data_IF_144638349729
#
_entry.id   IF_144638349729
#
_cell.length_a   1.000
_cell.length_b   1.000
_cell.length_c   1.000
_cell.angle_alpha   90.00
_cell.angle_beta   90.00
_cell.angle_gamma   90.00
#
_symmetry.space_group_name_H-M   'P 1'
#
loop_
_entity.id
_entity.type
_entity.pdbx_description
1 polymer ?
#
# COMPACT_ATOMS: atom_id res chain seq x y z
N UNK A 1 1.59 4.43 -14.91
CA UNK A 1 -0.20 4.87 -15.29
C UNK A 1 -0.76 5.51 -14.89
N UNK A 2 -1.03 7.11 -16.05
CA UNK A 2 -1.60 8.15 -15.37
C UNK A 2 -3.30 8.39 -14.54
N UNK A 3 -3.43 6.98 -14.39
CA UNK A 3 -4.81 6.95 -14.07
C UNK A 3 -4.30 7.13 -12.34
N UNK A 4 -3.58 6.51 -11.67
CA UNK A 4 -3.12 6.72 -10.49
C UNK A 4 -3.02 8.28 -9.72
N UNK A 5 -1.86 8.90 -10.63
CA UNK A 5 -1.64 10.55 -10.40
C UNK A 5 -3.03 11.13 -10.49
N UNK A 6 -3.93 11.09 -11.44
CA UNK A 6 -5.52 11.68 -11.31
C UNK A 6 -6.36 11.26 -10.19
N UNK A 7 -6.20 10.00 -9.41
CA UNK A 7 -7.02 9.87 -8.19
C UNK A 7 -6.13 10.11 -7.06
N UNK A 8 -5.05 9.67 -6.80
CA UNK A 8 -4.40 9.71 -5.92
C UNK A 8 -3.31 10.56 -5.98
N UNK A 9 -2.96 11.90 -6.91
CA UNK A 9 -1.86 12.53 -7.07
C UNK A 9 -0.55 12.37 -7.20
N UNK A 10 -0.43 11.07 -6.95
CA UNK A 10 0.65 9.96 -6.98
C UNK A 10 0.86 8.91 -8.20
N UNK A 11 1.43 8.96 -9.21
CA UNK A 11 1.45 8.26 -10.34
C UNK A 11 2.45 6.76 -10.04
N UNK A 12 3.40 6.71 -8.72
CA UNK A 12 3.48 5.13 -7.96
C UNK A 12 3.16 4.33 -7.39
N UNK A 13 1.09 5.10 -6.99
CA UNK A 13 0.31 3.89 -6.71
C UNK A 13 -0.98 3.81 -7.88
N UNK A 14 0.04 3.36 -9.11
CA UNK A 14 -0.32 2.58 -10.31
C UNK A 14 -0.85 1.07 -9.84
N UNK A 15 -0.06 0.72 -8.92
CA UNK A 15 0.75 -0.62 -8.75
C UNK A 15 -0.73 -1.27 -7.73
N UNK A 16 -1.30 -0.55 -6.76
CA UNK A 16 -2.90 -0.53 -6.07
C UNK A 16 -3.78 -0.65 -7.49
N UNK A 17 -4.12 0.23 -7.62
CA UNK A 17 -5.10 0.13 -8.71
C UNK A 17 -4.82 -1.15 -9.93
N UNK A 18 -4.19 -1.36 -10.33
CA UNK A 18 -3.48 -2.54 -10.83
C UNK A 18 -4.07 -3.99 -10.46
N UNK A 19 -3.41 -4.22 -8.89
CA UNK A 19 -3.35 -5.65 -8.43
C UNK A 19 -4.96 -5.51 -8.09
N UNK A 20 -5.66 -4.33 -7.45
CA UNK A 20 -7.33 -4.27 -7.55
C UNK A 20 -8.34 -4.83 -8.82
N UNK A 21 -7.74 -4.78 -9.77
CA UNK A 21 -8.26 -4.75 -11.00
C UNK A 21 -7.03 -6.14 -11.84
N UNK A 22 -6.84 -6.65 -11.46
CA UNK A 22 -5.70 -7.86 -12.34
C UNK A 22 -6.82 -8.73 -12.61
N UNK A 23 -7.94 -9.25 -11.89
CA UNK A 23 -8.54 -10.35 -12.46
C UNK A 23 -9.12 -9.75 -13.95
N UNK A 24 -9.24 -8.76 -14.36
CA UNK A 24 -10.35 -8.06 -15.09
C UNK A 24 -8.81 -7.75 -16.37
N UNK A 25 -7.68 -7.03 -15.65
CA UNK A 25 -6.31 -6.37 -16.49
C UNK A 25 -5.76 -7.87 -17.55
N UNK A 26 -5.55 -8.99 -16.46
CA UNK A 26 -4.64 -9.95 -16.59
C UNK A 26 -3.31 -9.70 -16.10
N UNK A 27 -2.46 -10.24 -16.40
CA UNK A 27 -0.93 -10.64 -15.50
C UNK A 27 -0.09 -9.51 -16.43
N UNK A 28 -0.47 -7.98 -17.31
CA UNK A 28 0.27 -7.53 -18.10
C UNK A 28 -0.58 -6.49 -17.55
N UNK A 29 0.15 -5.07 -16.50
CA UNK A 29 -0.61 -4.31 -16.01
C UNK A 29 -0.28 -3.20 -17.10
N UNK A 30 0.22 -3.24 -18.16
CA UNK A 30 0.95 -1.89 -19.31
C UNK A 30 -0.71 -2.48 -20.30
N UNK A 31 -1.22 -3.51 -20.51
CA UNK A 31 -2.26 -4.02 -21.21
C UNK A 31 -3.71 -3.72 -20.95
N UNK A 32 -4.16 -2.79 -20.58
CA UNK A 32 -5.17 -2.42 -19.86
C UNK A 32 -5.96 -1.77 -21.48
N UNK A 33 -7.37 -3.04 -21.80
CA UNK A 33 -8.06 -2.96 -22.84
C UNK A 33 -8.75 -1.60 -22.46
N UNK A 34 -9.11 -0.83 -23.72
CA UNK A 34 -10.16 0.27 -23.95
C UNK A 34 -11.59 -0.49 -23.82
N UNK A 35 -11.94 0.66 -22.71
CA UNK A 35 -13.63 0.48 -22.63
C UNK A 35 -13.98 -0.07 -21.22
N UNK A 36 -13.13 -0.56 -21.03
CA UNK A 36 -13.33 -1.60 -19.32
C UNK A 36 -13.28 -0.20 -17.83
N UNK A 37 -14.27 -0.71 -17.16
CA UNK A 37 -14.38 -0.22 -15.62
C UNK A 37 -13.06 -0.80 -15.28
N UNK A 38 -12.14 0.26 -14.35
CA UNK A 38 -11.38 -0.24 -13.31
C UNK A 38 -11.72 0.04 -11.83
N UNK A 39 -12.18 -0.73 -11.36
CA UNK A 39 -12.21 -0.20 -9.43
C UNK A 39 -11.17 0.36 -9.00
N UNK A 40 -11.61 1.64 -8.44
CA UNK A 40 -9.87 2.89 -7.81
C UNK A 40 -10.46 2.38 -6.32
N UNK A 41 -9.47 1.95 -5.85
CA UNK A 41 -9.33 1.38 -4.31
C UNK A 41 -9.31 2.82 -3.56
N UNK A 42 -10.18 3.05 -2.08
CA UNK A 42 -10.41 4.30 -1.41
C UNK A 42 -8.70 3.86 -0.57
N UNK A 43 -7.95 5.50 -0.61
CA UNK A 43 -6.57 5.21 0.60
C UNK A 43 -7.31 6.13 1.07
N UNK A 44 -6.79 5.97 2.45
CA UNK A 44 -6.52 6.83 3.49
C UNK A 44 -4.83 7.44 2.98
N UNK A 45 -5.28 9.15 3.37
CA UNK A 45 -4.57 10.08 3.74
C UNK A 45 -3.71 10.17 4.90
N UNK A 46 -4.39 9.35 6.12
CA UNK A 46 -4.06 9.34 7.44
C UNK A 46 -3.72 7.62 7.56
N UNK A 47 -3.08 8.30 9.10
CA UNK A 47 -2.87 6.56 10.08
C UNK A 47 -3.43 6.84 10.34
N UNK A 48 -4.66 5.65 10.48
CA UNK A 48 -5.67 4.91 11.26
C UNK A 48 -5.74 4.06 11.75
N UNK A 49 -6.40 4.05 13.76
CA UNK A 49 -6.28 2.98 14.63
C UNK A 49 -7.09 2.27 14.02
N UNK A 50 -7.02 1.04 14.32
CA UNK A 50 -7.65 -0.17 13.70
C UNK A 50 -7.33 -0.98 15.27
N UNK A 51 -8.85 -1.26 15.51
CA UNK A 51 -8.96 -2.18 16.96
C UNK A 51 -9.04 -3.44 16.24
N UNK A 52 -8.36 -4.54 16.77
CA UNK A 52 -8.09 -6.01 16.11
C UNK A 52 -9.73 -6.32 16.64
N UNK A 53 -10.31 -7.42 15.67
CA UNK A 53 -11.75 -7.48 16.14
C UNK A 53 -11.54 -9.05 16.98
N UNK A 54 -11.12 -9.91 16.75
CA UNK A 54 -10.62 -11.48 17.29
C UNK A 54 -9.31 -11.61 17.51
N UNK A 55 -9.13 -12.52 18.20
CA UNK A 55 -7.35 -13.08 18.44
C UNK A 55 -7.09 -14.00 17.18
N UNK A 56 -7.25 -13.88 16.16
CA UNK A 56 -6.82 -14.76 15.12
C UNK A 56 -7.17 -14.57 13.68
N UNK A 57 -7.48 -12.52 13.59
CA UNK A 57 -8.03 -12.03 12.66
C UNK A 57 -6.20 -12.06 11.71
N UNK A 58 -7.26 -12.25 10.46
CA UNK A 58 -5.90 -12.16 9.35
C UNK A 58 -5.87 -10.84 8.83
N UNK A 59 -4.58 -10.56 9.39
CA UNK A 59 -4.01 -8.94 8.71
C UNK A 59 -3.84 -8.98 7.17
N UNK A 60 -3.72 -10.42 6.47
CA UNK A 60 -3.59 -10.18 4.91
C UNK A 60 -5.21 -9.89 4.54
N UNK A 61 -6.47 -10.38 4.74
CA UNK A 61 -7.30 -9.75 4.99
C UNK A 61 -7.79 -8.40 5.28
N UNK A 62 -7.47 -7.98 6.63
CA UNK A 62 -7.56 -6.76 6.88
C UNK A 62 -6.52 -6.22 5.98
N UNK A 63 -5.53 -6.16 4.96
CA UNK A 63 -5.09 -5.34 4.04
C UNK A 63 -6.15 -5.18 3.09
N UNK A 64 -6.34 -6.49 2.40
CA UNK A 64 -7.30 -6.65 1.50
C UNK A 64 -8.46 -5.71 1.63
N UNK A 65 -9.21 -5.85 2.63
CA UNK A 65 -10.35 -4.72 3.23
C UNK A 65 -10.05 -3.21 2.93
N UNK A 66 -8.94 -3.09 3.31
CA UNK A 66 -9.10 -1.02 3.97
C UNK A 66 -8.05 -1.22 2.86
N UNK A 67 -7.03 -1.69 1.95
CA UNK A 67 -6.18 -1.11 0.94
C UNK A 67 -6.84 -1.52 -0.41
N UNK A 68 -7.35 -2.67 -0.72
CA UNK A 68 -7.47 -3.41 -1.49
C UNK A 68 -6.37 -4.18 -2.34
N UNK A 69 -5.30 -4.07 -1.57
CA UNK A 69 -4.12 -4.90 -2.06
C UNK A 69 -3.53 -5.79 -0.80
N UNK A 70 -3.66 -7.44 -1.18
CA UNK A 70 -3.30 -7.60 0.29
C UNK A 70 -1.57 -7.94 0.72
N UNK A 71 -0.54 -7.58 -0.16
CA UNK A 71 0.92 -7.26 0.00
C UNK A 71 1.21 -5.78 0.90
N UNK A 72 0.30 -4.95 1.06
CA UNK A 72 0.14 -3.94 2.03
C UNK A 72 0.43 -4.82 3.32
N UNK A 73 0.03 -5.93 3.49
CA UNK A 73 0.35 -6.71 4.93
C UNK A 73 1.35 -6.52 5.72
N UNK A 74 2.65 -6.69 4.11
CA UNK A 74 4.33 -6.71 5.07
C UNK A 74 4.01 -5.47 5.49
N UNK A 75 4.12 -4.28 5.02
CA UNK A 75 4.11 -2.83 5.35
C UNK A 75 3.17 -2.84 6.51
N UNK A 76 1.67 -3.10 6.97
CA UNK A 76 1.51 -2.96 8.19
C UNK A 76 1.95 -3.73 9.43
N UNK A 77 3.24 -4.67 8.71
CA UNK A 77 3.87 -5.58 10.12
C UNK A 77 4.78 -4.59 10.22
N UNK A 78 5.95 -3.92 9.72
CA UNK A 78 6.77 -2.76 9.57
C UNK A 78 6.04 -1.96 10.63
N UNK A 79 4.94 -1.18 9.93
CA UNK A 79 4.44 -0.34 10.62
C UNK A 79 4.13 -0.01 11.96
N UNK A 80 4.06 -1.35 12.67
CA UNK A 80 3.14 -1.81 13.54
C UNK A 80 4.21 -2.35 14.51
N UNK A 81 5.83 -2.80 14.33
CA UNK A 81 6.64 -3.60 14.34
C UNK A 81 6.39 -4.79 14.98
N UNK A 82 5.44 -5.67 14.23
CA UNK A 82 5.04 -7.25 14.34
C UNK A 82 5.90 -7.76 13.70
N UNK A 83 5.99 -9.35 14.19
CA UNK A 83 6.72 -10.02 12.96
C UNK A 83 5.56 -11.07 12.17
N UNK A 84 6.27 -12.11 11.64
CA UNK A 84 5.28 -12.62 10.65
C UNK A 84 5.47 -14.39 10.98
N UNK A 85 5.01 -15.04 11.88
CA UNK A 85 2.67 -14.29 11.77
C UNK A 85 3.00 -13.47 12.88
N UNK A 86 2.08 -12.80 12.70
CA UNK A 86 1.78 -11.72 13.56
C UNK A 86 0.76 -12.23 14.65
N UNK A 87 1.60 -12.09 15.81
CA UNK A 87 0.54 -12.18 16.99
C UNK A 87 0.10 -11.12 17.42
N UNK A 88 -0.89 -11.35 16.86
CA UNK A 88 -2.28 -10.39 17.34
C UNK A 88 -3.41 -10.20 18.20
N UNK A 89 -3.82 -9.77 18.52
CA UNK A 89 -4.95 -10.19 19.75
C UNK A 89 -6.39 -9.27 19.67
N UNK A 90 -7.41 -10.17 20.19
CA UNK A 90 -8.81 -9.13 20.04
C UNK A 90 -8.48 -7.73 21.38
N UNK A 91 -9.09 -6.60 20.43
CA UNK A 91 -8.77 -5.50 21.46
C UNK A 91 -7.83 -5.02 21.30
N UNK A 92 -6.66 -5.30 20.58
CA UNK A 92 -4.70 -4.71 20.15
C UNK A 92 -5.27 -3.48 19.31
N UNK A 93 -5.11 -2.09 19.39
CA UNK A 93 -5.06 -1.03 18.53
C UNK A 93 -3.89 -1.81 17.43
N UNK A 94 -3.79 -1.59 16.55
CA UNK A 94 -2.68 -1.13 15.21
C UNK A 94 -3.10 -0.31 14.60
N UNK A 95 -1.80 0.29 13.72
CA UNK A 95 -2.10 1.06 12.91
C UNK A 95 -1.96 0.58 11.34
N UNK A 96 -3.25 1.15 10.90
CA UNK A 96 -3.53 0.96 9.80
C UNK A 96 -2.76 2.22 9.07
N UNK A 97 -1.62 2.11 8.31
CA UNK A 97 -0.76 3.14 7.46
C UNK A 97 -1.39 3.96 6.73
N UNK A 98 -1.13 5.06 5.96
CA UNK A 98 -1.39 5.68 4.57
C UNK A 98 -0.59 5.50 3.45
N UNK A 99 -1.02 4.68 2.61
CA UNK A 99 -0.22 4.53 1.26
C UNK A 99 0.32 6.26 0.92
N UNK A 100 -0.74 6.98 1.12
CA UNK A 100 -0.64 8.26 0.31
C UNK A 100 0.58 9.10 0.94
N UNK A 101 0.24 8.35 2.17
CA UNK A 101 1.57 9.86 2.84
C UNK A 101 2.52 9.11 3.10
N UNK A 102 3.10 7.31 3.04
CA UNK A 102 4.04 7.46 2.75
C UNK A 102 4.86 7.55 1.60
N UNK A 103 3.95 7.32 0.84
CA UNK A 103 4.43 7.40 -0.59
C UNK A 103 4.67 8.43 -0.83
N UNK A 104 4.11 9.75 -0.51
CA UNK A 104 4.35 11.04 -0.79
C UNK A 104 6.13 11.29 0.25
N UNK A 105 6.10 11.00 1.30
CA UNK A 105 7.38 11.33 1.90
C UNK A 105 8.45 10.40 0.89
N UNK A 106 8.39 9.37 0.75
CA UNK A 106 9.02 8.55 -0.28
C UNK A 106 9.44 9.65 -1.40
N UNK A 107 8.36 10.10 -2.22
CA UNK A 107 8.83 10.74 -3.32
C UNK A 107 9.23 11.83 -3.50
N UNK A 108 9.58 12.82 -1.88
CA UNK A 108 10.39 13.89 -1.52
C UNK A 108 11.40 13.57 -1.51
N UNK A 109 11.64 12.23 -0.75
CA UNK A 109 12.87 11.59 -0.14
C UNK A 109 13.65 11.56 -1.63
N UNK A 110 13.16 10.89 -2.73
CA UNK A 110 13.52 10.35 -4.08
C UNK A 110 14.21 11.72 -4.74
N UNK A 111 13.09 12.96 -4.98
CA UNK A 111 13.66 14.28 -5.00
C UNK A 111 14.64 14.98 -4.54
N UNK A 112 14.60 14.70 -3.43
CA UNK A 112 15.73 15.01 -2.32
C UNK A 112 17.23 14.57 -2.32
N UNK A 113 16.86 13.11 -2.57
CA UNK A 113 18.14 12.37 -3.06
C UNK A 113 18.34 12.19 -4.48
N UNK A 114 17.60 13.18 -5.49
CA UNK A 114 18.26 13.29 -6.53
C UNK A 114 19.19 14.61 -6.33
N UNK A 115 18.86 15.41 -5.32
CA UNK A 115 20.07 16.16 -4.27
C UNK A 115 20.80 15.58 -3.73
N UNK A 116 21.05 14.44 -3.34
CA UNK A 116 22.56 14.32 -3.04
C UNK A 116 22.02 13.89 -1.12
N UNK A 117 21.17 12.31 -0.69
CA UNK A 117 21.70 12.38 0.75
C UNK A 117 20.07 11.09 1.06
N UNK A 118 21.04 10.27 1.41
CA UNK A 118 20.20 8.95 2.05
C UNK A 118 19.89 8.79 3.49
N UNK A 119 18.87 8.27 4.05
CA UNK A 119 19.13 7.97 5.18
C UNK A 119 19.52 6.63 5.46
N UNK A 120 20.04 6.02 6.17
CA UNK A 120 21.16 5.01 7.01
C UNK A 120 20.00 3.07 6.88
N UNK A 121 19.24 3.62 6.63
CA UNK A 121 17.93 2.04 6.77
C UNK A 121 17.34 2.38 5.32
N UNK A 122 17.65 2.39 4.31
CA UNK A 122 16.66 2.04 3.03
C UNK A 122 17.98 1.37 2.17
N UNK A 123 17.43 0.44 1.60
CA UNK A 123 18.23 -0.55 0.26
C UNK A 123 17.20 -0.59 -0.90
N UNK A 124 17.57 0.11 -1.76
CA UNK A 124 16.84 -0.28 -3.25
C UNK A 124 16.83 -1.72 -3.53
N UNK A 125 16.10 -2.74 -3.45
CA UNK A 125 16.21 -3.87 -4.48
C UNK A 125 16.89 -3.87 -5.95
N UNK A 126 18.05 -4.05 -6.20
CA UNK A 126 18.14 -4.40 -7.66
C UNK A 126 17.80 -4.92 -8.31
N UNK A 127 17.18 -4.58 -9.93
CA UNK A 127 16.56 -4.81 -10.91
C UNK A 127 18.43 -5.19 -11.52
#
# INVERSE_FOLDING_TARGET
>A
MRVAMFYYGLAELWWVIYEYNKEVIGDDPFAVPAGITLKVPLLTTEDLPYVVQRDCEDLFLVALEHYGVPSAYYVMLEANGLTDPPGIVAGQVITLFSLISNMRKYSIAVERHVKGVYPSWFSIPSV
#
